data_IF_850362459116
#
_entry.id   IF_850362459116
#
_cell.length_a   1.000
_cell.length_b   1.000
_cell.length_c   1.000
_cell.angle_alpha   90.00
_cell.angle_beta   90.00
_cell.angle_gamma   90.00
#
_symmetry.space_group_name_H-M   'P 1'
#
loop_
_entity.id
_entity.type
_entity.pdbx_description
1 polymer ?
#
# COMPACT_ATOMS: atom_id res chain seq x y z
N UNK A 1 8.21 9.13 -26.17
CA UNK A 1 8.60 7.83 -25.03
C UNK A 1 8.10 6.50 -24.98
N UNK A 2 9.14 5.60 -25.33
CA UNK A 2 8.41 4.11 -26.03
C UNK A 2 7.00 3.55 -24.85
N UNK A 3 6.28 3.52 -25.30
CA UNK A 3 4.69 3.41 -24.87
C UNK A 3 4.97 2.30 -23.53
N UNK A 4 5.65 1.27 -23.96
CA UNK A 4 5.82 0.31 -22.58
C UNK A 4 6.33 0.78 -21.62
N UNK A 5 7.37 2.11 -21.45
CA UNK A 5 7.60 2.96 -20.36
C UNK A 5 6.31 3.44 -19.49
N UNK A 6 5.52 3.72 -20.20
CA UNK A 6 3.96 4.19 -19.83
C UNK A 6 3.21 3.33 -19.10
N UNK A 7 3.14 1.77 -19.45
CA UNK A 7 2.73 1.02 -19.12
C UNK A 7 2.63 0.76 -17.72
N UNK A 8 4.42 0.52 -18.02
CA UNK A 8 4.90 -0.14 -16.32
C UNK A 8 5.11 1.05 -15.74
N UNK A 9 5.14 2.18 -16.22
CA UNK A 9 5.59 3.44 -14.94
C UNK A 9 3.95 4.13 -13.97
N UNK A 10 3.02 4.03 -15.14
CA UNK A 10 1.51 4.28 -14.33
C UNK A 10 1.32 3.48 -13.65
N UNK A 11 1.19 1.94 -13.53
CA UNK A 11 0.76 1.23 -12.48
C UNK A 11 1.83 1.36 -11.27
N UNK A 12 2.69 1.64 -11.43
CA UNK A 12 3.99 1.52 -10.14
C UNK A 12 3.79 2.42 -9.52
N UNK A 13 3.63 3.79 -10.05
CA UNK A 13 3.75 5.04 -9.70
C UNK A 13 2.01 4.91 -8.87
N UNK A 14 1.12 4.30 -9.42
CA UNK A 14 -0.11 4.21 -8.54
C UNK A 14 -0.29 3.33 -7.48
N UNK A 15 0.17 2.14 -7.85
CA UNK A 15 0.33 0.86 -6.37
C UNK A 15 1.16 2.24 -5.12
N UNK A 16 2.37 2.33 -5.88
CA UNK A 16 3.44 3.22 -4.92
C UNK A 16 3.03 3.85 -3.88
N UNK A 17 2.06 5.01 -4.43
CA UNK A 17 1.63 6.06 -4.19
C UNK A 17 0.11 5.42 -2.87
N UNK A 18 -0.14 4.56 -3.43
CA UNK A 18 -1.52 4.06 -2.60
C UNK A 18 -0.53 3.34 -1.64
N UNK A 19 0.39 2.44 -1.86
CA UNK A 19 1.15 2.08 -1.37
C UNK A 19 1.71 2.39 0.39
N UNK A 20 2.32 3.74 0.12
CA UNK A 20 3.25 4.82 0.91
C UNK A 20 1.30 5.12 1.66
N UNK A 21 0.49 5.72 1.12
CA UNK A 21 -0.64 6.42 1.86
C UNK A 21 -0.99 5.16 2.46
N UNK A 22 -1.39 3.93 2.46
CA UNK A 22 -1.52 2.90 3.02
C UNK A 22 -0.73 2.50 4.66
N UNK A 23 0.71 3.08 4.15
CA UNK A 23 2.26 2.87 5.11
C UNK A 23 1.43 3.69 6.18
N UNK A 24 1.38 4.96 5.58
CA UNK A 24 1.14 6.74 6.57
C UNK A 24 0.37 6.44 7.65
N UNK A 25 -1.36 5.95 6.67
CA UNK A 25 -2.38 5.95 7.76
C UNK A 25 -2.70 4.85 8.58
N UNK A 26 -2.45 5.26 9.61
CA UNK A 26 -2.78 3.99 11.38
C UNK A 26 -4.44 3.57 10.99
N UNK A 27 -3.83 2.23 11.37
CA UNK A 27 -4.89 1.75 11.13
C UNK A 27 -5.93 2.02 12.42
N UNK A 28 -7.10 1.99 12.13
CA UNK A 28 -8.14 2.37 13.33
C UNK A 28 -8.23 1.68 14.50
N UNK A 29 -7.56 2.72 15.70
CA UNK A 29 -7.40 1.89 16.90
C UNK A 29 -9.44 1.60 17.58
N UNK A 30 -9.86 0.50 16.97
CA UNK A 30 -11.13 -0.34 17.95
C UNK A 30 -11.36 -0.47 16.88
N UNK A 31 -12.28 -2.18 16.58
CA UNK A 31 -13.01 -2.75 15.94
C UNK A 31 -13.28 -2.71 14.59
N UNK A 32 -12.25 -4.39 14.32
CA UNK A 32 -12.46 -4.71 13.02
C UNK A 32 -11.40 -5.91 13.30
N UNK A 33 -12.33 -6.90 12.85
CA UNK A 33 -11.44 -8.13 12.48
C UNK A 33 -9.92 -8.32 12.61
N UNK A 34 -9.11 -9.87 12.62
CA UNK A 34 -7.90 -8.96 12.18
C UNK A 34 -7.75 -9.19 10.55
N UNK A 35 -7.52 -7.99 9.90
CA UNK A 35 -8.04 -8.18 8.88
C UNK A 35 -6.27 -8.28 8.22
N UNK A 36 -6.03 -9.11 6.70
CA UNK A 36 -4.62 -9.50 6.45
C UNK A 36 -3.99 -8.34 6.46
N UNK A 37 -4.54 -6.87 6.02
CA UNK A 37 -3.95 -5.98 5.83
C UNK A 37 -3.07 -5.47 7.32
N UNK A 38 -3.69 -5.45 8.32
CA UNK A 38 -3.48 -4.71 9.72
C UNK A 38 -2.26 -6.15 9.69
N UNK A 39 -2.32 -7.57 9.93
CA UNK A 39 -1.18 -8.63 10.13
C UNK A 39 -0.06 -8.13 9.00
N UNK A 40 -0.07 -7.68 8.03
CA UNK A 40 1.17 -7.63 6.93
C UNK A 40 1.59 -6.29 7.81
N UNK A 41 1.23 -5.01 8.01
CA UNK A 41 1.90 -3.76 8.40
C UNK A 41 2.47 -4.11 10.02
N UNK A 42 1.56 -5.28 10.84
CA UNK A 42 2.26 -5.72 12.16
C UNK A 42 3.74 -6.50 11.51
N UNK A 43 3.91 -6.85 10.32
CA UNK A 43 5.53 -8.00 9.81
C UNK A 43 6.54 -6.80 9.47
N UNK A 44 6.09 -5.56 9.36
CA UNK A 44 6.77 -4.46 8.93
C UNK A 44 7.00 -3.24 10.30
N UNK A 45 6.26 -3.53 11.10
CA UNK A 45 6.32 -2.55 12.40
C UNK A 45 7.20 -3.39 13.40
N UNK A 46 7.72 -4.36 12.87
CA UNK A 46 8.82 -5.14 14.17
C UNK A 46 9.79 -5.08 13.64
#
# INVERSE_FOLDING_TARGET
MPDWLLEVMLPSVVFGGLFIMWVLIPAPEGEGEPDFASRLRDRFRK
#
